data_IF_959933335482
#
_entry.id   IF_959933335482
#
_cell.length_a   1.000
_cell.length_b   1.000
_cell.length_c   1.000
_cell.angle_alpha   90.00
_cell.angle_beta   90.00
_cell.angle_gamma   90.00
#
_symmetry.space_group_name_H-M   'P 1'
#
loop_
_entity.id
_entity.type
_entity.pdbx_description
1 polymer ?
#
# COMPACT_ATOMS: atom_id res chain seq x y z
N UNK A 1 12.93 -8.46 -3.79
CA UNK A 1 12.39 -6.90 -3.98
C UNK A 1 11.93 -6.38 -2.15
N UNK A 2 12.40 -5.70 -2.61
CA UNK A 2 12.66 -5.27 -1.10
C UNK A 2 11.92 -3.59 -0.40
N UNK A 3 11.16 -3.77 0.43
CA UNK A 3 10.35 -2.67 0.65
C UNK A 3 10.92 -2.86 2.26
N UNK A 4 10.86 -1.28 2.56
CA UNK A 4 11.14 -1.11 4.21
C UNK A 4 9.95 -0.45 4.75
N UNK A 5 9.84 -0.54 5.93
CA UNK A 5 9.28 0.12 7.03
C UNK A 5 9.51 1.26 6.63
N UNK A 6 8.79 2.59 6.78
CA UNK A 6 9.25 3.73 6.47
C UNK A 6 9.09 4.65 4.74
N UNK A 7 8.97 3.30 4.19
CA UNK A 7 9.65 3.90 2.75
C UNK A 7 7.89 4.71 2.25
N UNK A 8 8.52 5.32 1.65
CA UNK A 8 6.89 5.68 0.32
C UNK A 8 6.81 5.11 -0.61
N UNK A 9 5.67 4.98 -1.48
CA UNK A 9 5.40 3.86 -2.40
C UNK A 9 4.46 4.54 -3.21
N UNK A 10 4.01 4.29 -4.44
CA UNK A 10 2.49 4.28 -4.78
C UNK A 10 1.85 2.97 -5.24
N UNK A 11 0.97 3.00 -5.84
CA UNK A 11 0.09 1.88 -6.43
C UNK A 11 1.18 2.29 -8.03
N UNK A 12 0.94 0.92 -7.98
CA UNK A 12 1.60 0.61 -9.48
C UNK A 12 0.34 0.98 -10.86
N UNK A 13 -0.91 0.47 -10.54
CA UNK A 13 -1.61 0.35 -11.16
C UNK A 13 -3.15 -0.15 -10.85
N UNK A 14 -4.44 -0.04 -10.80
CA UNK A 14 -5.43 -0.51 -9.95
C UNK A 14 -5.43 -1.61 -9.07
N UNK A 15 -6.28 -1.36 -8.29
CA UNK A 15 -6.70 -2.50 -8.03
C UNK A 15 -8.07 -2.85 -7.50
N UNK A 16 -8.14 -4.45 -7.76
CA UNK A 16 -9.68 -4.80 -7.54
C UNK A 16 -11.03 -3.82 -6.69
N UNK A 17 -9.92 -3.94 -5.70
CA UNK A 17 -10.59 -3.74 -3.82
C UNK A 17 -9.27 -3.41 -2.87
N UNK A 18 -9.37 -2.73 -2.02
CA UNK A 18 -8.25 -2.46 -1.23
C UNK A 18 -9.39 -3.01 0.17
N UNK A 19 -8.16 -3.89 1.03
CA UNK A 19 -8.39 -4.63 2.30
C UNK A 19 -8.05 -4.02 3.46
N UNK A 20 -8.58 -3.72 4.20
CA UNK A 20 -8.18 -2.88 5.47
C UNK A 20 -7.34 -3.91 6.39
N UNK A 21 -6.30 -3.45 7.12
CA UNK A 21 -5.55 -3.78 8.13
C UNK A 21 -6.01 -4.62 9.31
N UNK A 22 -6.99 -4.05 9.86
CA UNK A 22 -7.55 -4.27 10.69
C UNK A 22 -7.71 -6.04 11.18
N UNK A 23 -8.05 -6.52 12.63
CA UNK A 23 -8.00 -7.48 12.64
C UNK A 23 -8.82 -8.22 11.95
N UNK A 24 -10.52 -7.88 12.17
CA UNK A 24 -11.20 -8.18 10.77
C UNK A 24 -11.41 -6.85 10.02
N UNK A 25 -10.86 -7.95 8.92
CA UNK A 25 -10.20 -7.21 7.24
C UNK A 25 -11.51 -6.90 6.52
N UNK A 26 -11.61 -6.19 5.91
CA UNK A 26 -12.73 -5.32 5.14
C UNK A 26 -12.47 -4.95 4.09
N UNK A 27 -13.14 -5.39 3.23
CA UNK A 27 -13.37 -5.13 1.36
C UNK A 27 -13.46 -3.61 1.47
N UNK A 28 -12.78 -2.76 0.87
CA UNK A 28 -13.07 -1.00 0.23
C UNK A 28 -13.04 -0.95 -0.96
N UNK A 29 -13.44 -0.10 -1.65
CA UNK A 29 -13.84 0.30 -2.93
C UNK A 29 -12.29 1.05 -3.74
N UNK A 30 -12.18 0.55 -4.77
CA UNK A 30 -10.20 0.54 -4.94
C UNK A 30 -10.06 1.88 -4.64
N UNK A 31 -11.12 3.18 -5.10
CA UNK A 31 -10.86 4.07 -5.30
C UNK A 31 -10.84 4.82 -4.64
N UNK A 32 -10.60 4.60 -3.17
CA UNK A 32 -9.94 5.36 -2.37
C UNK A 32 -8.13 5.91 -2.08
N UNK A 33 -7.62 5.42 -2.68
CA UNK A 33 -6.70 5.26 -2.88
C UNK A 33 -6.05 6.03 -4.77
N UNK A 34 -5.81 7.08 -5.13
CA UNK A 34 -5.49 7.32 -6.79
C UNK A 34 -3.47 6.61 -6.78
N UNK A 35 -4.08 6.48 -8.18
CA UNK A 35 -2.46 5.87 -8.08
C UNK A 35 -1.56 6.87 -8.14
N UNK A 36 -1.38 8.04 -7.82
CA UNK A 36 -0.17 8.90 -7.89
C UNK A 36 -0.34 8.58 -6.56
N UNK A 37 -1.07 8.74 -5.94
CA UNK A 37 -1.36 8.96 -4.34
C UNK A 37 0.21 8.12 -3.60
N UNK A 38 0.42 9.04 -2.83
CA UNK A 38 1.67 8.71 -2.36
C UNK A 38 1.39 7.77 -0.81
N UNK A 39 2.17 6.76 -0.18
CA UNK A 39 1.60 5.70 0.49
C UNK A 39 3.08 5.87 1.72
N UNK A 40 2.93 5.32 2.76
CA UNK A 40 3.85 4.77 3.75
C UNK A 40 3.71 3.55 4.12
N UNK A 41 4.93 2.95 3.80
CA UNK A 41 5.17 1.45 4.06
C UNK A 41 4.99 1.54 5.89
N UNK A 42 4.21 1.00 6.60
CA UNK A 42 3.91 1.03 8.34
C UNK A 42 4.24 -0.52 8.76
N UNK A 43 4.01 -1.71 7.80
CA UNK A 43 4.27 -3.17 8.17
C UNK A 43 4.89 -3.85 7.10
N UNK A 44 5.35 -5.05 7.51
CA UNK A 44 5.57 -5.85 6.79
C UNK A 44 4.92 -7.59 7.27
N UNK A 45 4.24 -7.93 6.30
CA UNK A 45 3.65 -9.21 6.73
C UNK A 45 3.73 -10.49 5.48
N UNK A 46 3.48 -11.56 6.06
CA UNK A 46 4.33 -12.66 5.21
C UNK A 46 3.55 -12.74 3.56
N UNK A 47 3.85 -13.53 2.78
CA UNK A 47 3.38 -13.37 1.86
C UNK A 47 4.03 -12.47 0.94
N UNK A 48 4.49 -11.47 1.05
CA UNK A 48 4.84 -9.98 0.56
C UNK A 48 3.66 -9.32 0.76
N UNK A 49 2.83 -9.25 1.74
CA UNK A 49 1.86 -8.07 2.33
C UNK A 49 2.63 -7.09 2.97
N UNK A 50 2.26 -5.90 2.41
CA UNK A 50 2.69 -5.19 3.10
C UNK A 50 0.98 -3.73 3.45
N UNK A 51 1.77 -3.32 4.92
CA UNK A 51 0.52 -2.59 5.19
C UNK A 51 1.21 -1.23 4.66
N UNK A 52 0.58 -0.58 4.44
CA UNK A 52 0.66 0.89 3.45
C UNK A 52 -0.37 1.82 3.89
N UNK A 53 0.10 3.08 5.01
CA UNK A 53 -0.77 4.11 4.75
C UNK A 53 -1.38 4.99 3.94
N UNK A 54 -2.42 5.49 3.71
CA UNK A 54 -2.88 6.61 2.60
C UNK A 54 -3.24 7.65 3.20
N UNK A 55 -4.07 8.57 2.68
CA UNK A 55 -4.67 9.79 3.15
C UNK A 55 -6.10 8.84 3.65
N UNK A 56 -6.81 8.28 3.42
CA UNK A 56 -8.00 7.67 3.65
C UNK A 56 -7.55 5.91 4.41
N UNK A 57 -6.61 5.50 4.54
CA UNK A 57 -6.97 4.89 5.78
C UNK A 57 -5.33 3.78 5.27
N UNK A 58 -5.23 2.24 6.20
CA UNK A 58 -4.07 1.91 5.60
C UNK A 58 -5.16 0.43 5.54
N UNK A 59 -3.86 -0.10 4.41
CA UNK A 59 -4.18 -1.18 3.81
C UNK A 59 -3.25 -2.23 3.28
N UNK A 60 -4.14 -3.54 2.81
CA UNK A 60 -2.83 -4.23 2.81
C UNK A 60 -2.69 -4.39 1.64
N UNK A 61 -1.08 -4.34 1.08
CA UNK A 61 -1.14 -4.55 -0.25
C UNK A 61 -0.18 -5.16 -0.89
N UNK A 62 -0.15 -6.01 -1.77
CA UNK A 62 0.77 -7.20 -2.05
C UNK A 62 2.13 -6.33 -2.80
N UNK A 63 3.08 -6.47 -2.63
CA UNK A 63 4.18 -6.10 -3.04
C UNK A 63 4.38 -5.23 -4.38
N UNK A 64 4.16 -6.80 -5.58
CA UNK A 64 3.97 -6.49 -6.47
C UNK A 64 3.42 -5.43 -7.08
N UNK A 65 2.16 -4.98 -6.26
CA UNK A 65 1.03 -3.70 -6.67
C UNK A 65 2.00 -2.52 -6.01
N UNK A 66 3.23 -2.31 -5.37
CA UNK A 66 3.51 -1.30 -5.07
C UNK A 66 4.79 -1.19 -5.65
N UNK A 67 4.98 0.32 -5.78
CA UNK A 67 6.32 0.91 -6.43
C UNK A 67 7.00 1.98 -5.41
N UNK A 68 8.13 1.27 -5.28
CA UNK A 68 9.08 2.48 -4.35
C UNK A 68 8.99 3.80 -5.52
N UNK A 69 9.02 5.20 -4.82
CA UNK A 69 8.90 6.56 -4.86
C UNK A 69 10.65 7.08 -4.92
N UNK A 70 11.22 6.79 -5.98
CA UNK A 70 12.36 7.74 -6.38
C UNK A 70 12.76 9.17 -5.67
N UNK A 71 13.23 9.19 -4.68
CA UNK A 71 13.91 10.59 -4.46
C UNK A 71 15.01 11.17 -4.66
N UNK A 72 14.99 11.96 -5.90
CA UNK A 72 16.77 12.68 -5.66
C UNK A 72 16.90 13.66 -4.56
N UNK A 73 18.33 13.34 -4.38
CA UNK A 73 18.71 13.92 -3.09
C UNK A 73 19.59 15.05 -3.45
#
# INVERSE_FOLDING_TARGET
MKFSIGEKVTLKGPMPYLKTIDSISMLRPPDLVSLDEEGTIIGIRPKNLLEVKFRRGEFLIPAERLEAIEKES
#
